data_IF_997727584875
#
_entry.id   IF_997727584875
#
_cell.length_a   1.000
_cell.length_b   1.000
_cell.length_c   1.000
_cell.angle_alpha   90.00
_cell.angle_beta   90.00
_cell.angle_gamma   90.00
#
_symmetry.space_group_name_H-M   'P 1'
#
loop_
_entity.id
_entity.type
_entity.pdbx_description
1 polymer ?
#
# COMPACT_ATOMS: atom_id res chain seq x y z
N UNK A 1 -64.12 -50.62 23.62
CA UNK A 1 -63.75 -49.46 22.01
C UNK A 1 -63.19 -48.39 22.39
N UNK A 2 -61.45 -48.84 22.07
CA UNK A 2 -60.46 -48.01 21.99
C UNK A 2 -59.85 -47.44 21.01
N UNK A 3 -59.81 -46.11 21.90
CA UNK A 3 -59.21 -45.33 20.97
C UNK A 3 -57.59 -44.62 20.41
N UNK A 4 -57.13 -44.86 19.70
CA UNK A 4 -56.00 -44.79 18.87
C UNK A 4 -56.01 -43.53 18.27
N UNK A 5 -54.94 -42.30 19.48
CA UNK A 5 -54.40 -41.54 18.90
C UNK A 5 -53.19 -41.61 18.39
N UNK A 6 -53.09 -41.02 16.78
CA UNK A 6 -51.87 -41.24 16.22
C UNK A 6 -51.26 -39.65 16.33
N UNK A 7 -50.52 -39.86 17.27
CA UNK A 7 -49.39 -38.48 17.20
C UNK A 7 -48.63 -38.10 16.00
N UNK A 8 -48.69 -37.17 15.21
CA UNK A 8 -48.07 -36.55 13.81
C UNK A 8 -47.16 -36.22 14.61
N UNK A 9 -45.92 -36.03 14.78
CA UNK A 9 -44.60 -34.74 14.65
C UNK A 9 -44.64 -34.42 13.11
N UNK A 10 -44.84 -33.35 13.13
CA UNK A 10 -44.61 -32.14 12.27
C UNK A 10 -43.22 -32.36 12.04
N UNK A 11 -41.95 -32.93 11.42
CA UNK A 11 -41.17 -32.40 11.72
C UNK A 11 -41.11 -31.17 10.56
N UNK A 12 -40.62 -29.98 11.01
CA UNK A 12 -40.56 -28.71 10.81
C UNK A 12 -39.11 -28.42 10.32
N UNK A 13 -38.77 -28.69 8.47
CA UNK A 13 -37.75 -28.64 7.89
C UNK A 13 -37.28 -27.22 8.04
N UNK A 14 -36.35 -26.40 9.12
CA UNK A 14 -35.95 -25.17 8.90
C UNK A 14 -35.17 -25.18 7.53
N UNK A 15 -35.83 -24.53 6.46
CA UNK A 15 -34.23 -24.40 4.86
C UNK A 15 -33.63 -23.05 5.37
N UNK A 16 -32.41 -23.54 5.68
CA UNK A 16 -31.26 -22.42 6.06
C UNK A 16 -31.17 -21.88 4.73
N UNK A 17 -32.01 -20.96 3.62
CA UNK A 17 -31.29 -20.54 2.62
C UNK A 17 -30.02 -20.38 2.91
N UNK A 18 -29.18 -20.74 2.14
CA UNK A 18 -27.61 -20.24 2.07
C UNK A 18 -27.84 -19.22 1.28
N UNK A 19 -27.62 -18.35 1.72
CA UNK A 19 -27.44 -17.33 1.22
C UNK A 19 -26.41 -16.62 0.14
N UNK A 20 -25.73 -16.91 -1.38
CA UNK A 20 -24.94 -17.00 -1.81
C UNK A 20 -24.73 -15.38 -1.76
N UNK A 21 -23.66 -14.80 -1.52
CA UNK A 21 -23.32 -13.69 -1.38
C UNK A 21 -22.66 -13.38 -2.72
N UNK A 22 -23.63 -12.68 -3.75
CA UNK A 22 -23.81 -12.25 -4.84
C UNK A 22 -23.61 -10.26 -4.54
N UNK A 23 -22.11 -10.25 -4.88
CA UNK A 23 -21.68 -9.10 -4.74
C UNK A 23 -22.74 -8.27 -6.03
N UNK A 24 -22.76 -6.84 -6.04
CA UNK A 24 -23.63 -6.24 -6.67
C UNK A 24 -22.93 -6.30 -8.14
N UNK A 25 -23.47 -6.02 -9.14
CA UNK A 25 -23.12 -6.40 -10.61
C UNK A 25 -22.78 -4.68 -11.09
N UNK A 26 -21.64 -4.03 -11.74
CA UNK A 26 -21.57 -3.03 -12.47
C UNK A 26 -21.63 -3.11 -13.52
N UNK A 27 -22.06 -4.40 -14.72
CA UNK A 27 -22.22 -4.62 -15.88
C UNK A 27 -21.48 -3.62 -16.75
N UNK A 28 -21.30 -2.97 -17.78
CA UNK A 28 -20.48 -2.46 -18.92
C UNK A 28 -19.40 -1.63 -17.80
N UNK A 29 -19.46 -1.33 -16.73
CA UNK A 29 -19.09 -0.29 -15.75
C UNK A 29 -17.91 -1.35 -14.97
N UNK A 30 -18.25 -2.53 -14.95
CA UNK A 30 -17.01 -3.25 -14.55
C UNK A 30 -15.92 -3.52 -15.27
N UNK A 31 -15.97 -3.30 -17.01
CA UNK A 31 -14.56 -3.49 -17.40
C UNK A 31 -13.73 -1.76 -17.44
N UNK A 32 -14.19 -1.07 -16.67
CA UNK A 32 -13.47 0.23 -16.54
C UNK A 32 -12.85 0.59 -15.04
N UNK A 33 -11.85 0.88 -15.24
CA UNK A 33 -10.85 1.19 -13.65
C UNK A 33 -11.45 2.92 -13.44
N UNK A 34 -11.57 3.84 -14.52
CA UNK A 34 -12.20 5.55 -14.14
C UNK A 34 -13.11 5.70 -15.22
N UNK A 35 -14.10 6.12 -14.79
CA UNK A 35 -15.04 6.24 -15.68
C UNK A 35 -15.71 7.83 -14.97
N UNK A 36 -15.87 9.01 -15.87
CA UNK A 36 -16.39 10.13 -15.57
C UNK A 36 -17.29 10.36 -16.92
N UNK A 37 -17.86 11.84 -16.11
CA UNK A 37 -18.67 12.76 -17.10
C UNK A 37 -18.34 13.72 -17.82
N UNK A 38 -17.60 14.13 -17.11
CA UNK A 38 -17.01 15.91 -16.98
C UNK A 38 -15.69 16.06 -17.42
N UNK A 39 -15.02 15.18 -16.90
CA UNK A 39 -13.20 15.57 -17.31
C UNK A 39 -12.31 14.77 -16.05
N UNK A 40 -11.54 13.85 -16.57
CA UNK A 40 -10.29 13.35 -15.99
C UNK A 40 -9.06 13.94 -16.09
N UNK A 41 -8.52 14.70 -14.70
CA UNK A 41 -7.35 15.10 -14.74
C UNK A 41 -6.22 14.75 -13.85
N UNK A 42 -5.03 14.55 -14.43
CA UNK A 42 -4.22 14.00 -13.88
C UNK A 42 -2.90 14.93 -13.77
N UNK A 43 -2.06 14.74 -12.11
CA UNK A 43 -1.18 15.54 -12.02
C UNK A 43 0.23 14.78 -11.92
N UNK A 44 1.64 14.67 -12.23
CA UNK A 44 2.21 13.88 -11.49
C UNK A 44 2.42 12.27 -12.59
N UNK A 45 3.36 11.10 -12.35
CA UNK A 45 3.14 9.90 -12.24
C UNK A 45 2.12 8.91 -11.97
N UNK A 46 1.01 9.04 -12.34
CA UNK A 46 0.22 8.07 -12.25
C UNK A 46 -0.20 7.17 -13.00
N UNK A 47 -0.24 6.01 -12.89
CA UNK A 47 -0.79 4.81 -13.15
C UNK A 47 -1.89 4.05 -13.55
N UNK A 48 -2.46 4.15 -14.36
CA UNK A 48 -4.27 3.34 -13.82
C UNK A 48 -3.95 2.09 -14.62
N UNK A 49 -4.16 1.20 -14.22
CA UNK A 49 -4.14 -0.52 -14.89
C UNK A 49 -5.16 -1.16 -14.77
N UNK A 50 -5.80 -0.75 -15.70
CA UNK A 50 -7.01 -0.56 -16.75
C UNK A 50 -7.77 -0.06 -18.05
N UNK A 51 -8.90 0.25 -18.22
CA UNK A 51 -9.54 1.15 -19.02
C UNK A 51 -10.13 1.92 -18.28
N UNK A 52 -9.98 3.66 -19.06
CA UNK A 52 -10.51 4.66 -18.63
C UNK A 52 -11.71 4.98 -19.69
N UNK A 53 -12.95 5.12 -19.40
CA UNK A 53 -14.13 6.21 -20.04
C UNK A 53 -14.55 7.20 -19.49
N UNK A 54 -14.77 8.49 -20.77
CA UNK A 54 -15.35 9.64 -20.40
C UNK A 54 -16.72 9.46 -21.48
N UNK A 55 -17.58 10.16 -20.87
CA UNK A 55 -19.00 10.40 -21.68
C UNK A 55 -19.75 11.22 -20.87
N UNK A 56 -20.63 12.47 -21.20
CA UNK A 56 -20.76 12.79 -22.35
C UNK A 56 -19.72 13.50 -23.09
N UNK A 57 -18.41 14.20 -21.95
CA UNK A 57 -17.30 14.92 -22.73
C UNK A 57 -16.24 13.73 -22.61
N UNK A 58 -15.08 14.50 -23.70
CA UNK A 58 -13.87 13.89 -24.16
C UNK A 58 -12.68 14.55 -23.20
N UNK A 59 -13.22 15.39 -21.81
CA UNK A 59 -12.27 15.92 -21.24
C UNK A 59 -11.17 15.07 -20.44
N UNK A 60 -9.57 14.78 -20.94
CA UNK A 60 -8.71 14.02 -20.34
C UNK A 60 -7.32 14.96 -20.58
N UNK A 61 -7.30 15.02 -19.25
CA UNK A 61 -5.56 15.73 -18.97
C UNK A 61 -4.50 15.23 -18.32
N UNK A 62 -3.52 15.72 -18.54
CA UNK A 62 -1.83 14.95 -17.84
C UNK A 62 -1.74 13.30 -17.77
N UNK A 63 -2.20 12.68 -18.84
CA UNK A 63 -2.13 11.71 -19.13
C UNK A 63 -1.17 11.44 -20.52
N UNK A 64 0.01 10.57 -21.04
CA UNK A 64 1.10 10.73 -21.17
C UNK A 64 1.80 12.22 -22.16
N UNK A 65 2.79 12.73 -21.65
CA UNK A 65 4.08 12.07 -21.02
C UNK A 65 4.20 11.56 -19.93
N UNK A 66 2.93 12.25 -19.05
CA UNK A 66 3.14 12.53 -16.99
C UNK A 66 2.49 11.00 -16.80
N UNK A 67 1.09 10.72 -16.74
CA UNK A 67 0.98 9.84 -16.47
C UNK A 67 0.67 8.67 -17.59
N UNK A 68 0.46 6.95 -17.25
CA UNK A 68 0.25 6.45 -17.81
C UNK A 68 -0.95 5.28 -17.76
N UNK A 69 -1.78 5.12 -18.52
CA UNK A 69 -2.75 3.97 -18.80
C UNK A 69 -2.48 2.64 -19.48
N UNK A 70 -2.48 2.09 -18.68
CA UNK A 70 -2.36 0.69 -19.29
C UNK A 70 -3.47 -0.05 -19.45
N UNK A 71 -4.19 0.33 -20.75
CA UNK A 71 -5.75 -0.02 -20.84
C UNK A 71 -6.19 0.64 -22.10
N UNK A 72 -7.72 0.60 -22.66
CA UNK A 72 -8.54 1.10 -23.68
C UNK A 72 -8.80 2.57 -23.03
N UNK A 73 -8.75 3.85 -23.70
CA UNK A 73 -9.14 5.30 -23.57
C UNK A 73 -10.28 5.35 -24.38
N UNK A 74 -11.41 5.30 -23.90
CA UNK A 74 -13.02 5.56 -24.47
C UNK A 74 -13.47 6.82 -24.12
N UNK A 75 -13.22 7.80 -25.00
CA UNK A 75 -14.00 9.25 -25.10
C UNK A 75 -15.05 9.59 -25.97
N UNK A 76 -16.33 9.98 -24.93
CA UNK A 76 -17.01 9.96 -26.03
C UNK A 76 -18.20 9.23 -27.09
N UNK A 77 -17.48 7.94 -26.72
CA UNK A 77 -17.87 6.84 -27.28
C UNK A 77 -19.25 6.29 -26.89
N UNK A 78 -19.69 5.10 -27.85
CA UNK A 78 -20.92 4.52 -27.23
C UNK A 78 -20.61 3.59 -25.95
N UNK A 79 -19.40 3.45 -25.87
CA UNK A 79 -19.15 1.72 -25.39
C UNK A 79 -18.91 2.86 -23.70
N UNK A 80 -18.54 4.20 -23.80
CA UNK A 80 -18.10 4.98 -22.52
C UNK A 80 -19.41 5.64 -22.10
N UNK A 81 -20.68 5.45 -23.25
CA UNK A 81 -21.88 6.21 -23.01
C UNK A 81 -22.59 5.03 -22.11
N UNK A 82 -22.80 3.76 -22.68
CA UNK A 82 -23.17 2.44 -21.90
C UNK A 82 -22.23 2.30 -20.17
N UNK A 83 -21.53 2.39 -20.18
CA UNK A 83 -20.73 2.47 -19.05
C UNK A 83 -20.99 3.39 -18.30
N UNK A 84 -21.55 4.33 -18.55
CA UNK A 84 -22.15 5.78 -17.82
C UNK A 84 -23.58 5.43 -17.08
N UNK A 85 -24.26 4.92 -18.04
CA UNK A 85 -25.83 4.34 -18.14
C UNK A 85 -25.75 3.60 -17.13
N UNK A 86 -24.72 2.29 -17.08
CA UNK A 86 -24.34 1.38 -15.93
C UNK A 86 -23.88 1.84 -14.31
N UNK A 87 -22.92 2.58 -14.48
CA UNK A 87 -22.72 3.29 -13.06
C UNK A 87 -23.80 4.30 -12.45
N UNK A 88 -24.72 4.97 -13.20
CA UNK A 88 -25.73 5.35 -12.48
C UNK A 88 -26.79 4.64 -12.11
N UNK A 89 -27.08 3.17 -13.02
CA UNK A 89 -28.00 2.36 -12.27
C UNK A 89 -27.21 1.52 -10.97
N UNK A 90 -26.00 1.51 -10.72
CA UNK A 90 -25.58 0.84 -9.68
C UNK A 90 -25.36 1.72 -8.91
N UNK A 91 -25.43 3.00 -9.00
CA UNK A 91 -25.44 4.06 -7.84
C UNK A 91 -26.84 4.27 -7.43
N UNK A 92 -27.94 4.04 -8.24
CA UNK A 92 -28.93 4.31 -7.40
C UNK A 92 -29.55 2.76 -7.15
N UNK A 93 -29.06 1.45 -7.12
CA UNK A 93 -29.15 -0.14 -7.06
C UNK A 93 -28.46 -0.02 -5.56
N UNK A 94 -27.29 0.36 -5.43
CA UNK A 94 -26.52 1.23 -4.05
C UNK A 94 -27.01 1.41 -2.89
N UNK A 95 -27.89 3.16 -3.84
CA UNK A 95 -28.15 3.80 -3.08
C UNK A 95 -29.53 3.26 -1.76
N UNK A 96 -30.25 2.30 -2.71
CA UNK A 96 -31.78 1.83 -2.32
C UNK A 96 -31.80 0.52 -1.89
N UNK A 97 -30.53 0.12 -1.62
CA UNK A 97 -29.77 -1.29 -0.63
C UNK A 97 -30.72 -1.34 0.21
N UNK A 98 -31.11 -2.27 1.34
CA UNK A 98 -31.61 -2.30 2.59
C UNK A 98 -30.66 -2.06 3.79
N UNK A 99 -30.49 -1.02 4.68
CA UNK A 99 -29.58 -1.22 5.68
C UNK A 99 -29.85 -2.25 6.74
N UNK A 100 -27.88 -2.19 6.87
CA UNK A 100 -28.17 -3.25 7.92
C UNK A 100 -27.02 -2.77 9.38
N UNK A 101 -26.99 -1.22 9.33
CA UNK A 101 -26.43 -0.17 10.27
C UNK A 101 -26.50 1.35 9.89
N UNK A 102 -26.82 1.79 10.93
CA UNK A 102 -26.82 3.50 10.47
C UNK A 102 -25.79 3.66 11.67
N UNK A 103 -24.88 4.90 10.64
CA UNK A 103 -23.55 4.92 10.84
C UNK A 103 -23.21 6.44 10.97
N UNK A 104 -24.23 7.28 11.23
CA UNK A 104 -24.41 9.13 11.13
C UNK A 104 -23.70 9.23 12.38
N UNK A 105 -22.53 9.91 11.87
CA UNK A 105 -21.84 10.71 12.87
C UNK A 105 -20.38 9.78 13.58
N UNK A 106 -20.57 8.94 13.05
CA UNK A 106 -19.32 8.02 13.43
C UNK A 106 -18.28 7.67 12.51
N UNK A 107 -17.05 7.95 13.21
CA UNK A 107 -15.69 7.88 12.51
C UNK A 107 -15.60 6.83 12.28
N UNK A 108 -14.83 6.56 10.59
CA UNK A 108 -14.67 4.92 10.16
C UNK A 108 -13.04 4.65 11.25
N UNK A 109 -12.75 5.07 11.50
CA UNK A 109 -11.01 5.56 12.32
C UNK A 109 -11.24 4.05 12.82
N UNK A 110 -9.82 3.00 13.02
CA UNK A 110 -9.92 2.26 13.86
C UNK A 110 -11.36 1.05 13.98
N UNK A 111 -12.19 1.50 13.29
CA UNK A 111 -13.57 0.43 12.94
C UNK A 111 -13.19 -0.95 12.34
N UNK A 112 -13.83 -1.79 12.91
CA UNK A 112 -14.01 -3.19 12.13
C UNK A 112 -14.90 -3.40 11.79
N UNK A 113 -15.34 -3.78 10.79
CA UNK A 113 -16.79 -3.75 10.18
C UNK A 113 -16.95 -5.42 9.44
N UNK A 114 -18.26 -6.08 9.71
CA UNK A 114 -18.12 -7.44 9.09
C UNK A 114 -19.17 -7.50 7.36
N UNK A 115 -19.89 -8.17 6.66
CA UNK A 115 -20.11 -7.74 5.79
C UNK A 115 -21.29 -7.13 5.98
N UNK A 116 -21.67 -5.97 5.41
CA UNK A 116 -23.38 -5.33 5.62
C UNK A 116 -23.57 -3.92 5.00
N UNK A 117 -24.36 -3.23 5.16
CA UNK A 117 -24.87 -2.55 4.46
C UNK A 117 -24.70 -0.77 5.25
N UNK A 118 -24.29 0.05 5.16
CA UNK A 118 -23.59 1.32 6.37
C UNK A 118 -24.28 2.29 5.43
N UNK A 119 -25.11 2.82 6.76
CA UNK A 119 -26.26 4.15 6.39
C UNK A 119 -25.23 5.41 6.53
N UNK A 120 -24.81 6.21 6.13
CA UNK A 120 -24.51 8.04 6.76
C UNK A 120 -25.65 8.80 6.16
N UNK A 121 -26.08 9.83 7.13
CA UNK A 121 -27.30 10.57 6.24
C UNK A 121 -26.23 11.94 6.52
N UNK A 122 -24.94 12.01 6.66
CA UNK A 122 -24.19 13.44 6.57
C UNK A 122 -23.06 12.87 5.93
N UNK A 123 -21.63 13.56 5.97
CA UNK A 123 -20.76 13.00 5.77
C UNK A 123 -19.85 12.07 6.19
N UNK A 124 -19.06 11.05 5.64
CA UNK A 124 -18.44 10.12 6.19
C UNK A 124 -17.00 9.82 6.38
N UNK A 125 -16.00 9.61 6.83
CA UNK A 125 -14.76 9.83 6.95
C UNK A 125 -13.77 8.75 7.51
N UNK A 126 -12.45 8.76 7.20
CA UNK A 126 -10.94 7.89 7.79
C UNK A 126 -10.71 9.26 8.78
N UNK A 127 -10.94 10.02 9.41
CA UNK A 127 -10.73 11.70 9.79
C UNK A 127 -9.15 11.66 10.63
N UNK A 128 -8.57 10.31 10.51
CA UNK A 128 -7.31 9.94 11.57
C UNK A 128 -6.20 9.47 10.57
N UNK A 129 -4.73 10.74 10.71
CA UNK A 129 -3.77 10.44 9.88
C UNK A 129 -2.93 8.92 10.15
N UNK A 130 -3.33 8.24 8.95
CA UNK A 130 -3.06 6.72 9.21
C UNK A 130 -4.09 5.84 9.90
N UNK A 131 -4.96 6.55 10.03
CA UNK A 131 -6.45 5.24 10.43
C UNK A 131 -6.64 4.66 9.56
N UNK A 132 -6.96 3.35 10.00
CA UNK A 132 -7.17 1.99 9.46
C UNK A 132 -8.79 1.63 9.68
N UNK A 133 -9.43 1.65 8.56
CA UNK A 133 -10.83 1.12 8.62
C UNK A 133 -10.50 -0.58 8.25
N UNK A 134 -10.92 -1.87 9.10
CA UNK A 134 -10.71 -2.88 8.83
C UNK A 134 -12.30 -3.41 7.98
N UNK A 135 -11.94 -4.51 7.29
CA UNK A 135 -13.23 -4.97 6.65
C UNK A 135 -12.98 -6.19 6.97
N UNK A 136 -13.87 -7.14 7.53
CA UNK A 136 -13.37 -8.37 8.41
C UNK A 136 -14.66 -9.74 7.80
N UNK A 137 -13.79 -10.10 7.33
CA UNK A 137 -15.21 -11.45 6.44
C UNK A 137 -15.51 -10.99 5.59
N UNK A 138 -15.98 -12.46 4.33
CA UNK A 138 -16.25 -12.75 3.06
C UNK A 138 -17.76 -12.27 2.83
N UNK A 139 -17.74 -11.07 2.24
CA UNK A 139 -19.32 -10.63 2.06
C UNK A 139 -19.12 -9.74 1.49
N UNK A 140 -20.38 -8.58 1.24
CA UNK A 140 -21.11 -7.61 0.43
C UNK A 140 -20.44 -6.15 1.73
N UNK A 141 -19.78 -4.91 1.07
CA UNK A 141 -19.74 -4.08 1.79
C UNK A 141 -20.57 -2.79 1.19
N UNK A 142 -21.40 -2.02 1.87
CA UNK A 142 -21.93 -1.03 1.30
C UNK A 142 -21.87 0.44 2.19
N UNK A 143 -21.27 1.07 1.25
CA UNK A 143 -21.31 2.55 2.41
C UNK A 143 -21.71 3.71 1.30
N UNK A 144 -23.44 3.83 2.19
CA UNK A 144 -24.11 4.64 1.54
C UNK A 144 -24.09 6.33 2.55
N UNK A 145 -23.31 7.16 1.61
CA UNK A 145 -23.10 8.71 2.33
C UNK A 145 -24.01 9.14 1.44
N UNK A 146 -24.92 9.73 1.97
CA UNK A 146 -25.32 11.08 1.92
C UNK A 146 -24.66 12.61 1.32
N UNK A 147 -23.60 12.07 1.76
CA UNK A 147 -23.12 13.49 1.74
C UNK A 147 -20.91 13.11 0.97
N UNK A 148 -20.22 13.69 1.39
CA UNK A 148 -19.33 13.55 1.28
C UNK A 148 -18.54 12.49 1.98
N UNK A 149 -17.30 11.95 0.96
CA UNK A 149 -16.42 10.83 1.57
C UNK A 149 -15.30 11.51 1.54
N UNK A 150 -14.28 11.80 3.14
CA UNK A 150 -13.12 12.16 3.54
C UNK A 150 -12.27 11.14 3.79
N UNK A 151 -10.64 10.88 3.42
CA UNK A 151 -10.02 10.31 4.08
C UNK A 151 -8.89 10.99 4.35
N UNK A 152 -8.37 10.81 5.68
CA UNK A 152 -6.94 11.69 6.13
C UNK A 152 -5.76 10.73 4.96
N UNK A 153 -4.87 11.91 5.26
CA UNK A 153 -3.45 11.21 4.62
C UNK A 153 -2.96 9.79 5.28
N UNK A 154 -2.39 9.00 4.52
CA UNK A 154 -2.25 7.82 4.80
C UNK A 154 -2.92 6.75 5.45
N UNK A 155 -3.99 6.92 5.22
CA UNK A 155 -5.40 6.25 5.49
C UNK A 155 -5.33 4.68 5.10
N UNK A 156 -5.75 3.71 5.51
CA UNK A 156 -5.58 2.00 5.12
C UNK A 156 -7.72 1.89 5.06
N UNK A 157 -7.62 1.11 3.89
CA UNK A 157 -8.47 -0.02 4.24
C UNK A 157 -8.18 -0.83 3.92
N UNK A 158 -8.08 -2.04 5.55
CA UNK A 158 -7.68 -3.14 5.45
C UNK A 158 -8.65 -4.53 5.11
N UNK A 159 -8.67 -5.05 4.07
CA UNK A 159 -9.83 -5.99 4.15
C UNK A 159 -8.99 -7.69 4.58
N UNK A 160 -9.64 -8.40 5.70
CA UNK A 160 -8.92 -9.47 6.21
C UNK A 160 -10.04 -10.44 6.59
N UNK A 161 -9.61 -11.89 6.67
CA UNK A 161 -10.68 -12.91 6.96
C UNK A 161 -11.55 -13.36 4.99
N UNK A 162 -11.20 -13.10 4.52
CA UNK A 162 -11.59 -13.14 3.26
C UNK A 162 -12.70 -11.85 2.56
N UNK A 163 -12.34 -10.43 2.96
CA UNK A 163 -13.09 -9.09 2.42
C UNK A 163 -12.59 -9.41 1.20
N UNK A 164 -13.36 -8.71 0.16
CA UNK A 164 -12.93 -8.86 -1.10
C UNK A 164 -12.94 -7.53 -2.11
N UNK A 165 -12.01 -7.06 -2.59
CA UNK A 165 -12.44 -5.02 -3.34
C UNK A 165 -13.38 -5.24 -4.14
N UNK A 166 -13.23 -6.14 -4.89
CA UNK A 166 -14.83 -6.58 -5.53
C UNK A 166 -16.09 -6.78 -5.72
N UNK A 167 -16.10 -6.30 -3.68
CA UNK A 167 -17.72 -6.56 -3.20
C UNK A 167 -17.57 -5.15 -1.84
N UNK A 168 -16.89 -4.40 -2.20
CA UNK A 168 -16.72 -3.14 -1.79
C UNK A 168 -17.02 -2.28 -2.08
N UNK A 169 -18.15 -1.24 -1.99
CA UNK A 169 -19.05 -0.38 -2.97
C UNK A 169 -19.01 0.71 -1.63
N UNK A 170 -18.81 2.06 -2.44
CA UNK A 170 -18.62 3.55 -1.99
C UNK A 170 -19.85 3.90 -2.63
N UNK A 171 -21.42 4.19 -2.26
CA UNK A 171 -22.23 5.21 -2.78
C UNK A 171 -21.64 6.37 -2.05
N UNK A 172 -21.58 7.81 -2.73
CA UNK A 172 -21.56 8.98 -2.39
C UNK A 172 -22.30 9.90 -2.89
N UNK A 173 -22.90 10.51 -1.99
CA UNK A 173 -23.87 11.85 -2.42
C UNK A 173 -23.61 12.73 -2.94
N UNK A 174 -22.25 13.65 -3.04
CA UNK A 174 -21.64 14.61 -3.47
C UNK A 174 -20.17 14.27 -3.81
N UNK A 175 -19.04 14.21 -3.21
CA UNK A 175 -17.91 14.14 -3.71
C UNK A 175 -17.04 13.36 -2.96
N UNK A 176 -15.82 12.69 -3.02
CA UNK A 176 -15.09 11.73 -2.42
C UNK A 176 -13.18 12.57 -2.24
N UNK A 177 -13.19 12.74 -1.48
CA UNK A 177 -11.71 13.52 -1.24
C UNK A 177 -11.10 12.22 -0.30
N UNK A 178 -9.77 11.53 -1.26
CA UNK A 178 -8.85 10.53 -0.46
C UNK A 178 -7.51 11.17 -0.02
N UNK A 179 -7.36 10.91 1.07
CA UNK A 179 -5.84 11.72 1.55
C UNK A 179 -4.96 10.87 0.56
N UNK A 180 -3.49 11.72 0.42
CA UNK A 180 -2.32 11.20 -0.28
C UNK A 180 -1.89 9.93 0.60
N UNK A 181 -1.64 8.96 -0.09
CA UNK A 181 -1.14 7.54 0.06
C UNK A 181 0.57 7.73 0.71
N UNK A 182 0.65 7.37 1.38
CA UNK A 182 2.56 6.65 1.57
C UNK A 182 3.30 6.32 0.45
N UNK A 183 4.32 7.55 0.05
CA UNK A 183 5.30 7.28 -0.54
C UNK A 183 6.82 7.22 -0.27
N UNK A 184 7.14 6.22 -0.51
CA UNK A 184 8.56 6.22 -0.65
C UNK A 184 9.89 7.49 0.44
N UNK A 185 9.44 8.38 -0.61
CA UNK A 185 9.34 9.94 -0.69
C UNK A 185 9.12 10.23 0.56
N UNK A 186 7.95 10.52 0.89
CA UNK A 186 7.40 10.73 1.90
C UNK A 186 7.47 10.01 3.63
N UNK A 187 8.10 9.17 3.22
CA UNK A 187 8.49 8.64 4.47
C UNK A 187 9.91 9.48 5.16
N UNK A 188 9.58 10.01 6.27
CA UNK A 188 10.94 11.04 6.73
C UNK A 188 11.22 10.15 6.99
N UNK A 189 13.13 10.26 6.86
CA UNK A 189 14.62 9.52 6.90
C UNK A 189 14.28 8.90 8.41
N UNK A 190 14.38 8.18 8.75
CA UNK A 190 14.29 7.51 9.83
C UNK A 190 14.61 8.20 10.66
N UNK A 191 14.63 8.89 11.71
CA UNK A 191 15.64 9.55 12.69
C UNK A 191 16.61 8.61 13.09
N UNK A 192 18.14 8.85 12.96
CA UNK A 192 18.98 7.84 13.36
C UNK A 192 18.95 7.85 15.05
N UNK A 193 18.33 7.12 15.18
CA UNK A 193 18.10 6.71 16.72
C UNK A 193 19.57 6.49 17.46
N UNK A 194 19.80 7.26 18.13
CA UNK A 194 21.54 7.14 18.41
C UNK A 194 21.74 5.82 19.45
N UNK A 195 22.49 4.97 18.67
CA UNK A 195 22.63 3.55 19.68
C UNK A 195 22.74 3.64 21.40
N UNK A 196 21.77 3.35 22.12
CA UNK A 196 22.28 3.55 23.21
C UNK A 196 23.66 2.81 23.82
N UNK A 197 24.10 3.94 24.10
CA UNK A 197 25.61 3.69 24.65
C UNK A 197 26.18 3.15 24.32
N UNK A 198 27.54 3.40 24.13
CA UNK A 198 28.94 4.11 22.88
C UNK A 198 29.09 2.15 22.78
N UNK A 199 28.60 1.55 21.39
CA UNK A 199 29.52 0.61 20.71
C UNK A 199 29.52 1.43 19.77
N UNK A 200 31.07 1.04 19.66
CA UNK A 200 32.16 1.64 18.92
C UNK A 200 32.43 0.08 18.71
N UNK A 201 31.94 -0.46 17.37
CA UNK A 201 32.45 -1.71 17.00
C UNK A 201 32.95 -2.01 16.06
N UNK A 202 34.28 -2.48 16.28
CA UNK A 202 35.45 -3.26 15.40
C UNK A 202 35.28 -4.32 15.12
N UNK A 203 35.24 -4.72 13.59
CA UNK A 203 35.04 -6.01 12.90
C UNK A 203 36.27 -6.32 12.91
N UNK A 204 36.81 -7.83 13.23
CA UNK A 204 38.70 -8.32 13.69
C UNK A 204 39.06 -8.56 11.81
N UNK A 205 37.97 -8.67 11.18
CA UNK A 205 38.26 -8.87 9.47
C UNK A 205 37.32 -8.05 8.41
N UNK A 206 37.88 -7.91 6.87
CA UNK A 206 37.03 -7.45 6.10
C UNK A 206 36.15 -8.78 5.47
N UNK A 207 36.60 -9.62 5.49
CA UNK A 207 35.30 -11.00 5.42
C UNK A 207 34.86 -10.91 6.61
N UNK A 208 34.85 -10.85 7.67
CA UNK A 208 34.08 -11.01 9.17
C UNK A 208 32.90 -10.02 9.16
N UNK A 209 32.84 -8.71 8.48
CA UNK A 209 32.07 -7.36 8.18
C UNK A 209 31.60 -8.44 7.10
N UNK A 210 32.18 -9.04 5.57
CA UNK A 210 31.44 -9.56 5.08
C UNK A 210 30.24 -10.57 5.12
N UNK A 211 30.63 -11.28 6.22
CA UNK A 211 30.06 -12.47 6.52
C UNK A 211 28.95 -12.02 7.62
N UNK A 212 28.72 -11.13 8.44
CA UNK A 212 27.96 -10.26 8.89
C UNK A 212 26.73 -9.52 7.68
N UNK A 213 27.54 -9.17 6.59
CA UNK A 213 26.94 -7.90 5.87
C UNK A 213 25.67 -9.38 5.21
N UNK A 214 26.24 -10.31 5.24
CA UNK A 214 25.23 -11.81 4.35
C UNK A 214 24.24 -12.18 5.09
N UNK A 215 24.64 -12.63 6.72
CA UNK A 215 23.57 -12.99 7.82
C UNK A 215 22.65 -12.17 8.27
N UNK A 216 22.92 -10.56 8.36
CA UNK A 216 21.41 -9.32 8.47
C UNK A 216 20.87 -8.95 7.35
N UNK A 217 21.27 -9.26 5.97
CA UNK A 217 20.47 -9.74 4.43
C UNK A 217 19.74 -10.80 5.02
N UNK A 218 20.29 -12.00 4.93
CA UNK A 218 19.08 -13.35 5.16
C UNK A 218 18.68 -13.44 6.46
N UNK A 219 18.64 -11.84 7.63
CA UNK A 219 17.97 -12.47 8.97
C UNK A 219 16.19 -11.62 8.51
N UNK A 220 15.78 -10.84 7.62
CA UNK A 220 14.66 -10.43 7.22
C UNK A 220 13.87 -11.59 6.14
N UNK A 221 14.30 -12.99 6.10
CA UNK A 221 13.70 -13.80 5.33
C UNK A 221 14.28 -14.98 6.35
N UNK A 222 14.68 -15.65 7.00
CA UNK A 222 14.61 -16.71 7.82
C UNK A 222 14.52 -16.77 9.60
N UNK A 223 14.34 -16.93 9.88
CA UNK A 223 14.47 -17.10 11.01
C UNK A 223 15.00 -18.71 11.77
N UNK A 224 16.05 -18.21 12.94
CA UNK A 224 16.81 -19.17 13.95
C UNK A 224 17.73 -20.30 13.17
N UNK A 225 19.12 -19.20 13.02
CA UNK A 225 20.27 -19.74 13.61
C UNK A 225 21.57 -18.48 13.41
N UNK A 226 21.99 -18.48 15.25
CA UNK A 226 22.41 -17.31 15.65
C UNK A 226 24.16 -17.66 15.62
N UNK A 227 25.07 -17.45 14.61
CA UNK A 227 26.27 -17.47 14.69
C UNK A 227 26.75 -16.81 15.81
N UNK A 228 27.58 -16.28 16.86
CA UNK A 228 28.04 -15.86 17.81
C UNK A 228 29.18 -14.81 17.54
N UNK A 229 29.12 -13.84 17.25
CA UNK A 229 30.71 -13.33 16.36
C UNK A 229 31.46 -12.31 17.83
N UNK A 230 32.48 -13.16 17.81
CA UNK A 230 33.77 -13.14 18.72
C UNK A 230 34.32 -11.36 18.61
N UNK A 231 34.81 -10.48 19.77
CA UNK A 231 34.99 -9.36 19.78
C UNK A 231 36.16 -9.22 20.66
N UNK A 232 37.55 -8.50 20.03
CA UNK A 232 38.59 -7.97 21.32
C UNK A 232 38.49 -6.63 21.15
N UNK A 233 38.68 -5.89 22.83
CA UNK A 233 39.39 -4.70 22.50
C UNK A 233 40.29 -4.13 22.30
N UNK A 234 40.85 -3.27 21.71
CA UNK A 234 41.92 -2.13 21.54
C UNK A 234 41.59 -1.44 20.29
N UNK A 235 42.93 0.00 20.78
CA UNK A 235 42.79 1.11 19.90
C UNK A 235 43.62 0.66 18.82
N UNK A 236 43.27 1.14 17.51
CA UNK A 236 44.58 0.86 16.11
C UNK A 236 43.72 1.88 15.33
N UNK A 237 44.88 2.43 14.67
CA UNK A 237 44.99 3.55 13.84
C UNK A 237 45.54 2.70 11.96
N UNK A 238 44.42 2.84 11.26
CA UNK A 238 44.89 1.73 10.07
C UNK A 238 46.29 3.04 9.60
N UNK A 239 46.60 2.62 9.10
CA UNK A 239 47.89 2.79 7.96
C UNK A 239 47.39 2.81 6.29
N UNK A 240 48.15 3.83 5.24
CA UNK A 240 47.79 4.42 4.56
C UNK A 240 47.93 2.23 3.11
N UNK A 241 49.06 1.87 3.89
CA UNK A 241 48.86 0.13 2.94
C UNK A 241 48.06 -0.48 3.14
N UNK A 242 47.11 -0.28 4.37
CA UNK A 242 46.18 -1.51 4.51
C UNK A 242 45.10 -0.73 3.80
N UNK A 243 44.72 0.42 3.68
CA UNK A 243 43.41 1.06 2.96
C UNK A 243 43.95 0.87 1.67
N UNK A 244 45.28 0.88 1.11
CA UNK A 244 45.11 0.21 -0.16
C UNK A 244 45.25 -0.96 -0.82
N UNK A 245 45.16 -1.94 0.32
CA UNK A 245 44.94 -3.38 0.20
C UNK A 245 43.39 -4.10 -0.23
N UNK A 246 43.42 -3.16 1.02
CA UNK A 246 41.88 -3.00 1.18
C UNK A 246 40.80 -2.58 -0.36
N UNK A 247 41.28 -1.19 -0.76
CA UNK A 247 40.93 -1.00 -1.95
C UNK A 247 41.32 -1.88 -3.26
N UNK A 248 41.96 -2.62 -3.56
CA UNK A 248 42.12 -3.52 -4.35
C UNK A 248 41.58 -4.79 -4.04
N UNK A 249 40.87 -5.15 -3.01
CA UNK A 249 40.07 -6.53 -2.60
C UNK A 249 38.46 -6.11 -2.88
N UNK A 250 38.10 -5.22 -2.77
CA UNK A 250 37.35 -4.41 -2.85
C UNK A 250 36.70 -4.11 -4.56
N UNK A 251 37.58 -3.81 -4.98
CA UNK A 251 37.16 -3.43 -6.79
C UNK A 251 37.38 -4.92 -7.29
N UNK A 252 37.48 -6.29 -6.55
CA UNK A 252 37.77 -7.14 -7.17
C UNK A 252 36.29 -8.04 -6.85
N UNK A 253 35.73 -7.78 -5.90
CA UNK A 253 34.30 -8.73 -5.15
C UNK A 253 33.33 -7.74 -5.18
N UNK A 254 33.15 -6.32 -5.58
CA UNK A 254 31.88 -5.36 -5.87
C UNK A 254 31.28 -5.91 -7.11
N UNK A 255 30.26 -6.77 -7.69
CA UNK A 255 29.81 -7.00 -9.22
C UNK A 255 28.28 -5.61 -9.25
N UNK A 256 28.75 -5.08 -10.68
CA UNK A 256 28.08 -3.24 -10.78
C UNK A 256 26.34 -4.30 -10.42
N UNK A 257 25.95 -5.53 -10.22
CA UNK A 257 24.62 -5.64 -10.16
C UNK A 257 23.88 -5.18 -8.61
N UNK A 258 24.61 -4.81 -7.66
CA UNK A 258 24.54 -4.83 -6.21
C UNK A 258 24.27 -3.20 -5.75
N UNK A 259 24.96 -2.77 -5.98
CA UNK A 259 24.76 -1.23 -5.56
C UNK A 259 23.23 -0.63 -6.01
N UNK A 260 22.60 -0.68 -5.57
CA UNK A 260 21.33 0.38 -5.58
C UNK A 260 21.14 1.92 -5.09
N UNK A 261 20.53 2.91 -5.35
CA UNK A 261 20.26 4.08 -4.42
C UNK A 261 20.24 3.99 -3.40
N UNK A 262 18.73 2.79 -2.83
CA UNK A 262 18.86 2.01 -1.66
C UNK A 262 19.72 1.91 -0.94
N UNK A 263 21.17 1.11 -1.22
CA UNK A 263 22.21 0.83 -0.62
C UNK A 263 23.04 2.09 0.06
N UNK A 264 22.73 3.58 -0.72
CA UNK A 264 23.25 4.38 -0.15
C UNK A 264 23.11 4.92 0.76
N UNK A 265 21.82 4.97 1.08
CA UNK A 265 21.27 5.53 2.67
C UNK A 265 20.91 4.86 3.84
N UNK A 266 21.38 3.61 3.30
CA UNK A 266 21.62 3.09 4.95
C UNK A 266 22.73 3.37 5.72
N UNK A 267 24.17 3.56 4.62
CA UNK A 267 25.35 3.87 5.29
C UNK A 267 25.39 5.73 5.48
N UNK A 268 24.22 6.37 5.24
CA UNK A 268 24.65 7.99 5.40
C UNK A 268 25.04 8.02 7.18
N UNK A 269 24.32 7.11 7.70
CA UNK A 269 24.96 7.19 9.01
C UNK A 269 25.57 6.63 10.19
N UNK A 270 27.05 6.54 9.42
CA UNK A 270 28.29 6.03 9.74
C UNK A 270 29.46 7.14 9.48
N UNK A 271 29.63 7.97 10.37
CA UNK A 271 30.57 8.97 9.93
C UNK A 271 31.71 8.86 9.27
N UNK A 272 33.03 7.78 9.40
CA UNK A 272 34.41 7.83 9.22
C UNK A 272 34.40 6.85 7.89
N UNK A 273 33.48 6.22 8.13
CA UNK A 273 34.01 4.77 7.04
C UNK A 273 33.23 4.99 5.68
N UNK A 274 31.86 6.21 5.66
CA UNK A 274 31.02 6.59 4.42
C UNK A 274 32.06 7.53 3.97
N UNK A 275 33.02 8.73 4.29
CA UNK A 275 34.04 9.07 3.86
C UNK A 275 34.80 8.40 2.80
N UNK A 276 35.54 7.47 2.83
CA UNK A 276 36.57 6.61 2.21
C UNK A 276 35.90 5.40 1.42
N UNK A 277 34.45 4.93 1.72
CA UNK A 277 34.11 4.47 0.88
C UNK A 277 32.82 4.68 -0.41
N UNK A 278 32.67 6.59 -0.31
CA UNK A 278 32.24 7.58 -1.08
C UNK A 278 33.53 8.36 -2.05
N UNK A 279 34.40 8.04 -1.21
CA UNK A 279 36.06 8.55 -2.49
C UNK A 279 36.47 7.23 -3.24
N UNK A 280 36.24 6.58 -2.80
CA UNK A 280 36.43 5.14 -3.17
C UNK A 280 35.29 4.69 -4.52
N UNK A 281 34.65 5.45 -4.75
CA UNK A 281 33.11 5.21 -5.58
C UNK A 281 33.32 6.37 -6.16
N UNK A 282 33.49 7.31 -5.79
CA UNK A 282 33.54 8.62 -6.59
C UNK A 282 34.92 8.27 -7.63
N UNK A 283 36.09 8.13 -7.33
CA UNK A 283 37.40 7.58 -8.01
C UNK A 283 37.12 6.42 -9.08
N UNK A 284 36.04 5.42 -8.70
CA UNK A 284 36.03 4.23 -9.37
C UNK A 284 34.91 4.97 -10.40
N UNK A 285 34.10 5.61 -10.21
CA UNK A 285 32.53 5.90 -11.15
C UNK A 285 32.27 7.46 -11.73
N UNK A 286 33.06 7.94 -11.72
CA UNK A 286 32.88 9.60 -11.96
C UNK A 286 31.99 10.44 -11.52
N UNK A 287 31.15 10.10 -10.56
CA UNK A 287 30.01 10.98 -9.41
C UNK A 287 30.14 12.01 -9.57
N UNK A 288 28.95 13.33 -9.84
CA UNK A 288 29.26 14.69 -9.26
C UNK A 288 29.39 14.43 -7.69
N UNK A 289 30.07 16.00 -7.57
CA UNK A 289 30.29 15.72 -6.13
C UNK A 289 29.30 16.42 -4.77
N UNK A 290 28.36 16.62 -5.14
CA UNK A 290 26.79 16.97 -4.73
C UNK A 290 26.31 15.68 -3.67
N UNK A 291 26.70 14.71 -4.23
CA UNK A 291 26.03 13.29 -3.62
C UNK A 291 26.57 12.68 -2.54
N UNK A 292 27.82 13.41 -1.93
CA UNK A 292 28.59 12.40 -1.15
C UNK A 292 28.85 13.86 0.50
N UNK A 293 27.57 14.43 0.46
CA UNK A 293 27.70 15.03 1.98
C UNK A 293 26.81 14.33 3.02
N UNK A 294 28.05 14.67 3.96
CA UNK A 294 26.83 14.37 5.15
C UNK A 294 26.30 14.92 6.03
N UNK A 295 25.14 14.81 5.81
CA UNK A 295 24.33 15.89 6.81
C UNK A 295 24.40 15.62 8.74
N UNK A 296 24.87 16.45 9.56
CA UNK A 296 24.91 16.46 10.50
C UNK A 296 23.77 16.22 11.63
#
# INVERSE_FOLDING_TARGET
MLLSIAFYVLMSLTVTEANLIICPTLNSAANFTVIAASSVSNTGLTVINGNLAISPSISLTGFNPTGVINGITELGTVVALQAQKDVTSAYNDLKGAPITAQMTGIDLTSKTLVPGIYKFDSAAGIDTPAGILTLNGTGIYIFQISSALTTSAYSEIRGINGAKASCIFWQVGSSATLGQILRDEDIPPKPCEPPSEPQQKKFKTVDTLFTCFQDDYAHDNLKDNRVECDYESGEYEYDTNQLNELDQYLIRKIDKSSITNNSLDFWRCHTKQFLLLCKLVKRIYSIPATSCNVER
#
